data_IF_469799222741
#
_entry.id   IF_469799222741
#
_cell.length_a   1.000
_cell.length_b   1.000
_cell.length_c   1.000
_cell.angle_alpha   90.00
_cell.angle_beta   90.00
_cell.angle_gamma   90.00
#
_symmetry.space_group_name_H-M   'P 1'
#
loop_
_entity.id
_entity.type
_entity.pdbx_description
1 polymer ?
#
# COMPACT_ATOMS: atom_id res chain seq x y z
N UNK A 1 13.20 15.96 -23.54
CA UNK A 1 13.39 16.20 -22.20
C UNK A 1 11.62 16.88 -21.74
N UNK A 2 11.26 16.00 -21.42
CA UNK A 2 9.36 16.22 -21.42
C UNK A 2 9.80 16.79 -19.94
N UNK A 3 9.89 18.15 -19.86
CA UNK A 3 9.40 18.74 -18.52
C UNK A 3 8.05 19.35 -18.92
N UNK A 4 7.73 18.76 -17.61
CA UNK A 4 6.24 19.20 -17.67
C UNK A 4 6.49 20.79 -18.29
N UNK A 5 5.35 21.27 -18.64
CA UNK A 5 4.64 22.77 -19.33
C UNK A 5 4.85 23.43 -18.06
N UNK A 6 4.74 24.68 -17.92
CA UNK A 6 4.56 26.05 -17.07
C UNK A 6 3.23 25.75 -16.87
N UNK A 7 2.18 25.82 -17.64
CA UNK A 7 0.53 25.60 -17.68
C UNK A 7 0.06 24.47 -16.91
N UNK A 8 1.17 23.23 -17.26
CA UNK A 8 0.70 22.33 -16.56
C UNK A 8 1.13 22.01 -14.76
N UNK A 9 1.93 23.05 -15.01
CA UNK A 9 2.77 23.14 -13.24
C UNK A 9 1.70 23.42 -12.43
N UNK A 10 1.25 24.70 -13.20
CA UNK A 10 0.09 25.51 -12.43
C UNK A 10 -0.82 25.30 -12.04
N UNK A 11 -1.04 24.50 -13.02
CA UNK A 11 -2.52 23.13 -12.84
C UNK A 11 -2.60 22.37 -11.76
N UNK A 12 -1.42 21.64 -11.77
CA UNK A 12 -1.12 20.32 -10.75
C UNK A 12 -1.10 21.39 -9.42
N UNK A 13 -0.28 22.43 -8.97
CA UNK A 13 -0.21 23.38 -7.79
C UNK A 13 -1.36 24.03 -7.55
N UNK A 14 -2.22 24.19 -8.35
CA UNK A 14 -3.58 24.81 -7.93
C UNK A 14 -4.28 23.70 -7.34
N UNK A 15 -4.56 22.41 -8.02
CA UNK A 15 -5.08 21.13 -8.11
C UNK A 15 -4.51 21.13 -6.59
N UNK A 16 -3.17 20.66 -5.73
CA UNK A 16 -2.88 20.21 -4.97
C UNK A 16 -3.37 21.04 -3.65
N UNK A 17 -3.20 22.55 -3.52
CA UNK A 17 -3.63 23.40 -2.90
C UNK A 17 -5.09 23.18 -2.57
N UNK A 18 -6.10 23.15 -3.52
CA UNK A 18 -7.02 22.70 -3.44
C UNK A 18 -7.77 21.61 -2.53
N UNK A 19 -6.68 20.24 -3.04
CA UNK A 19 -6.96 18.80 -2.16
C UNK A 19 -6.21 19.55 -0.76
N UNK A 20 -5.18 19.63 -0.66
CA UNK A 20 -4.42 20.02 0.52
C UNK A 20 -5.54 21.42 1.52
N UNK A 21 -6.09 21.94 1.36
CA UNK A 21 -6.74 22.91 1.86
C UNK A 21 -8.46 22.55 2.62
N UNK A 22 -8.72 21.34 1.56
CA UNK A 22 -10.07 20.69 1.62
C UNK A 22 -9.73 19.60 2.76
N UNK A 23 -8.62 18.88 2.49
CA UNK A 23 -8.65 17.18 3.53
C UNK A 23 -8.19 17.77 4.95
N UNK A 24 -9.06 16.94 5.59
CA UNK A 24 -9.03 17.28 6.53
C UNK A 24 -8.08 16.14 7.45
N UNK A 25 -7.47 15.00 6.92
CA UNK A 25 -6.26 14.04 7.15
C UNK A 25 -4.79 14.39 7.13
N UNK A 26 -4.47 14.81 7.89
CA UNK A 26 -2.79 15.24 7.91
C UNK A 26 -1.93 14.28 7.03
N UNK A 27 -2.02 13.05 7.40
CA UNK A 27 -1.58 12.01 6.30
C UNK A 27 -1.60 12.10 4.92
N UNK A 28 -2.96 12.41 4.53
CA UNK A 28 -3.41 12.30 3.15
C UNK A 28 -2.81 13.70 2.62
N UNK A 29 -2.92 15.23 3.13
CA UNK A 29 -2.18 16.19 3.28
C UNK A 29 -0.83 16.27 2.97
N UNK A 30 -0.13 15.43 3.67
CA UNK A 30 1.78 14.99 3.23
C UNK A 30 1.56 14.36 1.73
N UNK A 31 0.78 13.28 1.67
CA UNK A 31 0.59 12.46 0.66
C UNK A 31 0.28 13.71 -0.88
N UNK A 32 -0.24 14.11 -1.13
CA UNK A 32 -0.56 14.75 -1.89
C UNK A 32 0.16 16.00 -2.16
N UNK A 33 1.08 16.54 -0.96
CA UNK A 33 2.42 17.44 -1.23
C UNK A 33 3.85 16.71 -2.12
N UNK A 34 3.72 15.65 -1.26
CA UNK A 34 4.69 14.57 -2.22
C UNK A 34 4.61 13.90 -3.17
N UNK A 35 3.02 13.89 -3.86
CA UNK A 35 2.68 13.67 -5.22
C UNK A 35 2.85 14.85 -6.17
N UNK A 36 2.66 16.10 -5.66
CA UNK A 36 3.57 17.55 -6.41
C UNK A 36 4.87 17.40 -6.53
N UNK A 37 5.55 17.25 -5.18
CA UNK A 37 6.97 17.46 -5.45
C UNK A 37 7.81 16.94 -6.04
N UNK A 38 6.97 15.13 -6.59
CA UNK A 38 8.09 14.15 -7.13
C UNK A 38 7.32 14.66 -8.57
N UNK A 39 6.28 15.55 -9.06
CA UNK A 39 5.83 15.50 -10.38
C UNK A 39 6.81 16.66 -10.83
N UNK A 40 6.81 17.49 -9.70
CA UNK A 40 8.33 18.73 -10.10
C UNK A 40 9.87 18.40 -10.36
N UNK A 41 9.88 17.59 -9.73
CA UNK A 41 11.32 16.97 -9.75
C UNK A 41 12.31 15.87 -10.48
N UNK A 42 11.01 14.56 -10.04
CA UNK A 42 11.17 13.68 -11.24
C UNK A 42 10.85 14.05 -12.81
N UNK A 43 11.42 14.45 -13.70
CA UNK A 43 10.74 14.77 -15.22
C UNK A 43 10.14 13.79 -15.93
N UNK A 44 9.81 12.37 -15.15
CA UNK A 44 9.75 10.82 -15.88
C UNK A 44 7.88 10.76 -15.49
N UNK A 45 7.19 11.91 -15.17
CA UNK A 45 5.53 11.26 -14.74
C UNK A 45 4.86 12.76 -15.78
N UNK A 46 3.96 12.05 -16.63
CA UNK A 46 3.31 13.18 -17.39
C UNK A 46 2.41 13.68 -16.25
N UNK A 47 1.31 14.66 -17.31
CA UNK A 47 0.66 15.34 -16.36
C UNK A 47 -1.01 14.55 -16.16
N UNK A 48 -1.03 13.95 -17.43
CA UNK A 48 -1.91 12.56 -16.95
C UNK A 48 -1.94 11.55 -15.97
N UNK A 49 -1.08 11.40 -15.53
CA UNK A 49 -0.52 10.35 -14.59
C UNK A 49 -0.47 10.98 -13.41
N UNK A 50 -0.01 12.34 -12.93
CA UNK A 50 0.26 13.18 -11.70
C UNK A 50 -1.52 12.82 -11.17
N UNK A 51 -2.16 13.71 -12.66
CA UNK A 51 -3.77 13.58 -12.47
C UNK A 51 -4.13 12.43 -11.70
N UNK A 52 -3.79 11.38 -12.48
CA UNK A 52 -4.64 10.40 -12.29
C UNK A 52 -4.38 9.64 -10.23
N UNK A 53 -2.92 9.97 -10.10
CA UNK A 53 -2.61 9.16 -8.85
C UNK A 53 -3.51 10.66 -7.88
N UNK A 54 -3.37 11.88 -8.02
CA UNK A 54 -4.33 12.54 -7.02
C UNK A 54 -5.92 12.13 -6.85
N UNK A 55 -6.62 11.67 -8.16
CA UNK A 55 -7.77 10.79 -7.81
C UNK A 55 -7.94 9.39 -7.39
N UNK A 56 -6.75 8.66 -7.22
CA UNK A 56 -6.33 7.59 -6.71
C UNK A 56 -6.31 8.06 -5.05
N UNK A 57 -5.78 8.94 -4.32
CA UNK A 57 -5.60 9.25 -3.43
C UNK A 57 -6.86 10.11 -2.75
N UNK A 58 -7.48 10.38 -3.45
CA UNK A 58 -8.62 11.15 -2.84
C UNK A 58 -9.78 10.14 -2.84
N UNK A 59 -9.71 9.01 -3.44
CA UNK A 59 -10.81 8.03 -3.47
C UNK A 59 -10.22 6.74 -2.07
N UNK A 60 -8.62 6.82 -1.70
CA UNK A 60 -8.46 6.17 -0.66
C UNK A 60 -8.90 6.23 0.82
N UNK A 61 -9.38 5.50 1.98
CA UNK A 61 -9.53 5.90 2.64
C UNK A 61 -8.20 5.37 4.16
N UNK A 62 -8.19 6.04 4.72
CA UNK A 62 -6.68 5.99 5.74
C UNK A 62 -6.65 4.69 5.72
N UNK A 63 -7.26 3.09 5.83
CA UNK A 63 -7.35 2.52 5.98
C UNK A 63 -6.41 2.17 4.85
N UNK A 64 -7.32 2.21 3.49
CA UNK A 64 -6.65 1.65 2.50
C UNK A 64 -4.93 2.21 1.86
N UNK A 65 -4.56 3.72 2.79
CA UNK A 65 -3.10 4.24 2.91
C UNK A 65 -2.26 3.44 3.94
N UNK A 66 -3.03 2.86 5.10
CA UNK A 66 -2.10 2.26 5.39
C UNK A 66 -1.73 0.48 4.63
N UNK A 67 -2.72 -0.10 4.64
CA UNK A 67 -2.33 -1.48 3.51
C UNK A 67 -1.67 -0.91 2.98
N UNK A 68 -2.09 -0.15 1.53
CA UNK A 68 -0.60 -0.20 0.95
C UNK A 68 0.49 0.26 1.57
N UNK A 69 0.75 1.06 2.25
CA UNK A 69 2.47 1.60 2.64
C UNK A 69 2.76 0.19 3.70
N UNK A 70 1.99 -0.88 4.01
CA UNK A 70 1.81 -2.04 4.91
C UNK A 70 2.63 -3.09 3.34
N UNK A 71 2.20 -2.94 2.12
CA UNK A 71 2.37 -4.28 1.48
C UNK A 71 3.30 -3.45 0.33
N UNK A 72 4.01 -2.46 0.79
CA UNK A 72 5.26 -1.63 0.01
C UNK A 72 6.33 -2.41 0.42
N UNK A 73 6.75 -2.53 1.68
CA UNK A 73 7.44 -3.33 2.23
C UNK A 73 7.43 -3.75 3.74
N UNK A 74 6.64 -4.69 3.60
CA UNK A 74 6.08 -5.81 5.05
C UNK A 74 7.09 -6.05 5.83
N UNK A 75 8.12 -5.96 5.45
CA UNK A 75 9.39 -6.62 6.32
C UNK A 75 9.68 -5.69 7.39
N UNK A 76 10.20 -4.65 6.46
CA UNK A 76 10.87 -2.99 7.11
C UNK A 76 9.66 -2.58 8.10
N UNK A 77 8.38 -2.27 7.46
CA UNK A 77 7.14 -2.26 8.57
C UNK A 77 6.90 -2.65 9.55
N UNK A 78 7.07 -4.01 9.74
CA UNK A 78 7.18 -5.19 10.93
C UNK A 78 8.07 -4.83 11.81
N UNK A 79 9.26 -4.68 11.24
CA UNK A 79 10.73 -4.61 12.15
C UNK A 79 10.45 -3.03 12.75
N UNK A 80 10.23 -2.14 12.23
CA UNK A 80 10.19 -0.56 12.74
C UNK A 80 8.86 -0.50 13.66
N UNK A 81 7.73 -0.85 13.75
CA UNK A 81 7.21 -1.09 14.71
C UNK A 81 6.92 -1.50 15.72
N UNK A 82 8.49 -3.05 15.62
CA UNK A 82 8.46 -3.72 16.50
C UNK A 82 7.34 -4.67 17.37
N UNK A 83 6.58 -5.01 15.98
CA UNK A 83 5.16 -6.39 16.44
C UNK A 83 6.20 -7.70 16.11
N UNK A 84 6.08 -8.16 17.20
CA UNK A 84 6.47 -9.82 17.48
C UNK A 84 5.48 -10.36 16.46
N UNK A 85 5.30 -10.96 15.52
CA UNK A 85 4.65 -11.56 15.13
C UNK A 85 4.54 -12.93 15.74
N UNK A 86 3.42 -13.34 16.52
CA UNK A 86 3.74 -14.36 17.20
C UNK A 86 4.09 -15.59 16.88
N UNK A 87 5.23 -16.41 17.04
CA UNK A 87 5.15 -17.67 16.15
C UNK A 87 4.68 -18.29 16.32
N UNK A 88 3.16 -19.08 15.79
CA UNK A 88 2.26 -19.34 15.79
C UNK A 88 2.70 -20.95 15.94
N UNK A 89 2.14 -21.52 17.12
CA UNK A 89 2.80 -23.35 17.74
C UNK A 89 3.18 -24.05 16.52
N UNK A 90 3.98 -24.70 16.42
CA UNK A 90 4.13 -25.73 14.99
C UNK A 90 3.12 -26.68 15.50
N UNK A 91 1.82 -26.73 14.50
CA UNK A 91 1.32 -27.90 14.54
C UNK A 91 1.91 -29.12 13.66
N UNK A 92 1.87 -30.18 15.27
CA UNK A 92 2.38 -31.33 14.64
C UNK A 92 1.41 -32.25 14.34
N UNK A 93 2.06 -32.26 12.52
CA UNK A 93 1.93 -33.44 12.13
C UNK A 93 2.57 -34.99 12.56
N UNK A 94 1.52 -36.19 12.57
CA UNK A 94 2.35 -37.46 13.40
C UNK A 94 3.19 -37.98 12.41
N UNK A 95 3.71 -37.33 11.46
CA UNK A 95 4.69 -38.45 10.33
C UNK A 95 5.65 -37.57 10.36
N UNK A 96 6.54 -36.87 11.87
CA UNK A 96 7.96 -36.33 11.37
C UNK A 96 8.67 -35.35 10.82
N UNK A 97 7.94 -35.21 9.84
CA UNK A 97 9.06 -34.25 8.77
C UNK A 97 7.69 -33.45 8.30
N UNK A 98 8.81 -32.30 8.33
CA UNK A 98 8.57 -30.75 8.06
C UNK A 98 7.56 -29.89 8.43
N UNK A 99 7.21 -29.20 9.39
CA UNK A 99 6.02 -28.28 10.22
C UNK A 99 5.75 -27.32 8.97
N UNK A 100 5.33 -26.95 8.41
CA UNK A 100 4.79 -25.48 7.33
C UNK A 100 3.40 -25.22 8.26
N UNK A 101 3.87 -23.85 8.62
CA UNK A 101 2.89 -22.94 9.15
C UNK A 101 1.91 -22.42 8.00
N UNK A 102 0.77 -22.50 8.37
CA UNK A 102 -0.01 -21.43 7.08
C UNK A 102 -0.22 -20.48 7.01
N UNK A 103 -0.28 -18.99 6.22
CA UNK A 103 -0.27 -18.20 6.74
C UNK A 103 -1.27 -17.71 5.89
N UNK A 104 -2.36 -16.89 6.17
CA UNK A 104 -3.41 -16.34 5.37
C UNK A 104 -2.88 -14.61 5.32
N UNK A 105 -3.06 -13.96 4.18
CA UNK A 105 -2.81 -12.55 3.88
C UNK A 105 -3.70 -11.55 4.90
N UNK A 106 -5.36 -12.00 4.70
CA UNK A 106 -5.98 -11.04 5.47
C UNK A 106 -5.35 -11.32 6.90
N UNK A 107 -5.45 -12.18 7.49
CA UNK A 107 -5.17 -11.98 9.07
C UNK A 107 -3.57 -11.94 9.19
N UNK A 108 -2.88 -11.80 8.57
CA UNK A 108 -1.80 -10.82 8.61
C UNK A 108 -1.61 -9.49 8.68
N UNK A 109 -2.45 -9.18 7.91
CA UNK A 109 -2.96 -7.59 7.86
C UNK A 109 -3.63 -7.34 8.37
N UNK A 110 -4.62 -8.38 9.38
CA UNK A 110 -5.45 -7.42 10.63
C UNK A 110 -4.33 -7.64 12.03
N UNK A 111 -3.26 -8.63 12.04
CA UNK A 111 -2.48 -8.37 12.99
C UNK A 111 -1.57 -6.64 13.08
N UNK A 112 -0.91 -6.54 11.59
CA UNK A 112 -0.38 -5.52 11.50
C UNK A 112 -1.08 -4.00 11.67
N UNK A 113 -2.51 -4.00 11.61
CA UNK A 113 -3.66 -2.56 11.77
C UNK A 113 -3.81 -3.49 12.57
N UNK A 114 -3.25 -3.54 13.98
CA UNK A 114 -3.84 -3.60 15.30
C UNK A 114 -5.37 -4.31 15.30
N UNK A 115 -5.67 -5.20 14.65
CA UNK A 115 -6.93 -5.60 14.57
C UNK A 115 -8.28 -5.24 13.90
N UNK A 116 -7.84 -4.51 13.31
CA UNK A 116 -8.72 -3.79 12.26
C UNK A 116 -9.99 -4.64 11.73
N UNK A 117 -10.82 -4.13 11.86
CA UNK A 117 -12.04 -5.14 11.48
C UNK A 117 -11.80 -5.83 9.74
N UNK A 118 -12.12 -6.99 10.18
CA UNK A 118 -11.62 -7.54 8.98
C UNK A 118 -12.50 -7.80 7.65
N UNK A 119 -13.62 -7.27 7.46
CA UNK A 119 -14.62 -7.12 6.39
C UNK A 119 -14.27 -5.76 5.49
N UNK A 120 -14.06 -4.51 6.78
CA UNK A 120 -13.16 -3.49 6.44
C UNK A 120 -11.92 -3.63 5.15
N UNK A 121 -11.01 -4.77 5.56
CA UNK A 121 -9.67 -4.67 5.38
C UNK A 121 -10.34 -5.47 4.07
N UNK A 122 -10.94 -6.32 3.88
CA UNK A 122 -11.59 -6.84 3.11
C UNK A 122 -12.04 -5.72 1.43
N UNK A 123 -12.53 -4.92 2.35
CA UNK A 123 -13.65 -3.95 1.29
C UNK A 123 -12.29 -2.92 0.61
N UNK A 124 -11.64 -2.35 1.33
CA UNK A 124 -10.21 -2.02 0.94
C UNK A 124 -9.72 -2.61 -0.01
N UNK A 125 -9.12 -4.14 -0.02
CA UNK A 125 -8.59 -4.51 -0.91
C UNK A 125 -9.32 -4.52 -2.26
N UNK A 126 -10.42 -5.17 -2.24
CA UNK A 126 -11.75 -4.94 -3.27
C UNK A 126 -11.57 -3.71 -4.04
N UNK A 127 -11.50 -2.84 -3.15
CA UNK A 127 -10.98 -1.36 -3.89
C UNK A 127 -9.70 -1.07 -4.47
N UNK A 128 -8.65 -2.06 -4.11
CA UNK A 128 -7.48 -1.64 -4.61
C UNK A 128 -7.12 -2.36 -5.49
N UNK A 129 -7.96 -3.87 -5.49
CA UNK A 129 -7.60 -4.62 -7.27
C UNK A 129 -8.62 -3.89 -7.74
N UNK A 130 -9.69 -3.44 -7.66
CA UNK A 130 -10.14 -2.60 -8.90
C UNK A 130 -9.36 -1.56 -9.21
N UNK A 131 -8.78 -0.74 -8.45
CA UNK A 131 -7.54 0.12 -8.85
C UNK A 131 -6.28 -0.26 -9.67
N UNK A 132 -6.50 -1.91 -9.80
CA UNK A 132 -5.12 -2.22 -10.57
C UNK A 132 -3.90 -1.94 -9.40
N UNK A 133 -3.97 -1.90 -7.71
CA UNK A 133 -3.10 -1.02 -7.04
C UNK A 133 -2.26 -2.98 -6.79
N UNK A 134 -2.87 -4.09 -6.24
CA UNK A 134 -2.77 -5.13 -5.85
C UNK A 134 -3.42 -6.48 -7.07
N UNK A 135 -2.30 -7.18 -7.11
CA UNK A 135 -2.56 -8.20 -7.70
C UNK A 135 -4.63 -8.52 -7.57
N UNK A 136 -4.94 -9.34 -8.53
CA UNK A 136 -6.11 -9.76 -8.18
C UNK A 136 -6.18 -11.36 -7.29
N UNK A 137 -7.33 -11.14 -6.54
CA UNK A 137 -7.43 -12.41 -5.63
C UNK A 137 -6.20 -12.67 -4.40
N UNK A 138 -5.65 -11.92 -4.30
CA UNK A 138 -3.88 -12.08 -3.31
C UNK A 138 -4.82 -11.75 -1.70
N UNK A 139 -6.01 -11.45 -1.43
CA UNK A 139 -6.92 -11.63 0.06
C UNK A 139 -7.03 -13.42 0.23
N UNK A 140 -6.97 -14.12 -1.23
CA UNK A 140 -7.31 -15.12 -0.56
C UNK A 140 -5.79 -16.40 -0.74
N UNK A 141 -4.74 -15.30 -0.82
CA UNK A 141 -3.78 -15.89 -0.32
C UNK A 141 -3.03 -16.37 0.66
N UNK A 142 -2.86 -17.84 0.10
CA UNK A 142 -2.29 -18.79 1.69
C UNK A 142 -0.92 -19.01 0.91
N UNK A 143 0.10 -18.99 2.20
CA UNK A 143 1.44 -19.39 1.85
C UNK A 143 1.47 -20.68 3.09
N UNK A 144 2.48 -21.60 2.81
CA UNK A 144 2.96 -22.62 4.08
C UNK A 144 4.75 -22.03 3.72
N UNK A 145 5.05 -22.12 4.80
CA UNK A 145 6.58 -21.37 5.21
C UNK A 145 6.76 -21.68 6.49
N UNK A 146 8.32 -22.21 6.55
CA UNK A 146 9.08 -22.39 8.12
C UNK A 146 9.48 -20.75 8.17
N UNK A 147 9.60 -19.93 7.73
CA UNK A 147 9.96 -18.51 7.47
C UNK A 147 9.18 -17.38 8.02
N UNK A 148 9.17 -16.13 8.31
CA UNK A 148 8.20 -15.15 8.66
C UNK A 148 6.97 -14.96 7.87
N UNK A 149 6.18 -14.97 8.58
CA UNK A 149 4.38 -15.41 8.12
C UNK A 149 4.46 -13.61 7.67
N UNK A 150 5.13 -12.92 7.33
CA UNK A 150 5.00 -11.31 7.01
C UNK A 150 5.28 -11.55 5.35
N UNK A 151 5.90 -12.73 5.16
CA UNK A 151 6.22 -12.74 3.52
C UNK A 151 4.89 -13.19 2.62
N UNK A 152 4.10 -13.44 3.62
CA UNK A 152 2.73 -13.34 2.01
C UNK A 152 2.37 -12.81 2.16
N UNK A 153 2.80 -11.40 2.62
CA UNK A 153 2.24 -9.86 2.17
C UNK A 153 3.00 -9.07 0.96
N UNK A 154 4.51 -9.74 0.89
CA UNK A 154 5.27 -10.15 -0.25
C UNK A 154 4.71 -9.75 -1.80
N UNK A 155 5.15 -8.55 -2.76
CA UNK A 155 5.04 -9.15 -4.06
C UNK A 155 3.47 -9.32 -4.31
N UNK A 156 2.55 -8.27 -3.47
CA UNK A 156 1.35 -7.75 -3.68
C UNK A 156 1.12 -6.83 -4.43
N UNK A 157 1.62 -6.02 -4.65
CA UNK A 157 2.04 -4.99 -5.64
C UNK A 157 1.85 -4.82 -7.04
N UNK A 158 1.15 -4.22 -7.70
CA UNK A 158 1.27 -4.35 -9.22
C UNK A 158 2.36 -3.41 -9.89
N UNK A 159 2.59 -3.11 -10.75
CA UNK A 159 3.42 -2.71 -11.18
C UNK A 159 3.03 -0.99 -11.35
N UNK A 160 1.85 -0.67 -11.50
CA UNK A 160 0.81 0.61 -11.27
C UNK A 160 1.12 0.91 -9.55
N UNK A 161 0.88 -0.20 -8.82
CA UNK A 161 1.09 0.05 -7.07
C UNK A 161 2.20 0.32 -6.99
N UNK A 162 3.23 -0.23 -7.11
CA UNK A 162 4.68 0.17 -6.85
C UNK A 162 4.78 1.80 -7.58
N UNK A 163 4.43 1.97 -8.96
CA UNK A 163 4.69 3.12 -8.83
C UNK A 163 4.06 4.27 -8.74
N UNK A 164 3.04 4.33 -8.19
CA UNK A 164 1.58 4.76 -7.03
C UNK A 164 2.64 5.34 -5.65
N UNK A 165 2.82 4.32 -4.88
CA UNK A 165 3.82 4.38 -3.91
C UNK A 165 5.02 4.98 -4.16
N UNK A 166 5.53 4.72 -5.08
CA UNK A 166 7.04 5.75 -5.27
C UNK A 166 6.48 7.12 -4.94
N UNK A 167 5.93 7.57 -6.01
CA UNK A 167 5.12 9.27 -5.72
C UNK A 167 4.94 9.37 -4.18
N UNK A 168 4.13 8.76 -3.30
CA UNK A 168 3.70 8.78 -2.12
C UNK A 168 4.97 8.86 -0.88
N UNK A 169 5.69 8.07 -1.54
CA UNK A 169 7.14 7.63 -0.30
C UNK A 169 8.30 8.38 0.32
N UNK A 170 8.35 9.15 -0.66
CA UNK A 170 9.76 10.08 -1.00
C UNK A 170 9.52 11.40 -0.22
#
# INVERSE_FOLDING_TARGET
>A
EDYISQADFLDIFEKTARYVVNERLEKKRLLYKNILLHSVTTCSCSYDKTESYFRLLEQLSSLGIDIITILYDPIKYNKERGMIIPDLPPIYSGSGLHYYLKYNFVKQLQLLLKNEDKDDIIEELYFLEANRIIYPGIKDRVIQTNNNPVNVLEKSLTKKGENFLSFLVH
#
